data_IF_382240623993
#
_entry.id   IF_382240623993
#
_cell.length_a   1.000
_cell.length_b   1.000
_cell.length_c   1.000
_cell.angle_alpha   90.00
_cell.angle_beta   90.00
_cell.angle_gamma   90.00
#
_symmetry.space_group_name_H-M   'P 1'
#
loop_
_entity.id
_entity.type
_entity.pdbx_description
1 polymer ?
#
# COMPACT_ATOMS: atom_id res chain seq x y z
N UNK A 1 -32.99 -50.31 48.88
CA UNK A 1 -33.22 -49.92 47.52
C UNK A 1 -32.86 -48.84 46.67
N UNK A 2 -31.84 -48.40 45.87
CA UNK A 2 -31.02 -48.34 44.37
C UNK A 2 -32.06 -47.86 44.02
N UNK A 3 -31.83 -46.85 43.24
CA UNK A 3 -31.79 -46.59 42.04
C UNK A 3 -31.24 -44.78 41.71
N UNK A 4 -29.86 -44.62 41.70
CA UNK A 4 -29.25 -43.96 40.29
C UNK A 4 -29.84 -42.81 39.71
N UNK A 5 -28.87 -41.62 39.88
CA UNK A 5 -28.57 -40.79 38.84
C UNK A 5 -27.59 -39.83 39.13
N UNK A 6 -26.00 -39.48 39.38
CA UNK A 6 -25.42 -39.11 38.43
C UNK A 6 -25.89 -38.51 37.36
N UNK A 7 -24.86 -37.10 37.06
CA UNK A 7 -23.92 -36.34 37.53
C UNK A 7 -23.31 -35.07 37.33
N UNK A 8 -22.14 -34.48 38.15
CA UNK A 8 -21.34 -33.67 37.68
C UNK A 8 -21.75 -32.25 37.54
N UNK A 9 -21.70 -31.30 38.41
CA UNK A 9 -21.16 -30.02 37.55
C UNK A 9 -20.44 -29.37 39.03
N UNK A 10 -18.53 -29.55 39.42
CA UNK A 10 -18.19 -29.14 40.11
C UNK A 10 -16.47 -28.86 39.57
N UNK A 11 -15.73 -27.45 39.49
CA UNK A 11 -16.25 -26.49 40.72
C UNK A 11 -15.25 -25.60 40.35
N UNK A 12 -15.53 -24.49 40.69
CA UNK A 12 -14.74 -23.56 41.20
C UNK A 12 -13.50 -22.28 40.18
N UNK A 13 -13.88 -21.61 39.78
CA UNK A 13 -13.02 -20.58 40.15
C UNK A 13 -12.37 -20.05 41.16
N UNK A 14 -10.96 -19.04 41.03
CA UNK A 14 -10.72 -18.39 42.04
C UNK A 14 -9.13 -19.46 43.22
N UNK A 15 -7.91 -19.06 42.08
CA UNK A 15 -6.93 -18.88 43.20
C UNK A 15 -5.49 -19.22 42.25
N UNK A 16 -4.98 -18.75 42.26
CA UNK A 16 -3.23 -18.14 41.86
C UNK A 16 -2.63 -17.29 41.90
N UNK A 17 -3.15 -16.18 42.74
CA UNK A 17 -2.19 -15.15 43.23
C UNK A 17 -0.83 -15.16 43.60
N UNK A 18 0.28 -15.16 43.60
CA UNK A 18 1.67 -14.95 44.48
C UNK A 18 2.68 -15.85 43.99
N UNK A 19 3.30 -15.24 43.14
CA UNK A 19 4.83 -15.77 43.40
C UNK A 19 5.14 -14.72 42.03
N UNK A 20 5.91 -13.24 42.57
CA UNK A 20 6.62 -12.61 42.02
C UNK A 20 7.35 -13.04 41.56
N UNK A 21 7.94 -13.01 40.30
CA UNK A 21 9.15 -12.76 39.61
C UNK A 21 8.62 -11.31 38.85
N UNK A 22 9.18 -9.70 39.93
CA UNK A 22 9.02 -9.27 39.01
C UNK A 22 10.51 -9.10 37.42
N UNK A 23 9.95 -9.83 36.68
CA UNK A 23 9.74 -9.15 35.17
C UNK A 23 9.41 -8.13 35.36
N UNK A 24 10.04 -7.17 35.49
CA UNK A 24 9.46 -5.54 34.70
C UNK A 24 9.52 -6.06 33.11
N UNK A 25 8.80 -6.25 32.92
CA UNK A 25 8.48 -6.78 31.37
C UNK A 25 8.23 -4.99 31.30
N UNK A 26 8.79 -4.54 30.12
CA UNK A 26 8.13 -3.19 29.92
C UNK A 26 7.74 -3.20 28.95
N UNK A 27 6.35 -2.84 29.48
CA UNK A 27 5.08 -2.84 28.69
C UNK A 27 4.89 -1.38 28.33
N UNK A 28 5.21 -0.94 27.00
CA UNK A 28 5.35 0.64 26.48
C UNK A 28 4.38 0.87 25.50
N UNK A 29 3.66 1.35 25.31
CA UNK A 29 2.92 2.26 24.38
C UNK A 29 3.49 3.54 23.87
N UNK A 30 3.73 3.86 22.38
CA UNK A 30 4.20 4.75 21.59
C UNK A 30 3.20 5.47 20.91
N UNK A 31 3.08 6.57 21.04
CA UNK A 31 2.33 7.67 20.08
C UNK A 31 3.03 7.74 19.17
N UNK A 32 2.93 7.81 17.77
CA UNK A 32 3.68 8.29 16.79
C UNK A 32 2.39 9.05 15.32
N UNK A 33 3.36 9.44 14.26
CA UNK A 33 2.78 10.68 13.42
C UNK A 33 3.59 10.46 12.37
N UNK A 34 3.02 10.78 11.13
CA UNK A 34 3.60 11.73 9.94
C UNK A 34 2.63 12.54 9.60
N UNK A 35 2.93 13.96 9.40
CA UNK A 35 2.48 14.87 8.58
C UNK A 35 3.50 15.41 7.03
N UNK A 36 2.78 15.44 6.42
CA UNK A 36 3.23 15.76 4.77
C UNK A 36 2.37 16.99 4.51
N UNK A 37 2.50 18.33 3.77
CA UNK A 37 1.76 18.62 3.13
C UNK A 37 2.41 19.50 1.80
N UNK A 38 1.77 20.27 0.89
CA UNK A 38 2.53 20.79 -0.25
C UNK A 38 1.27 21.63 -1.14
N UNK A 39 2.46 22.05 -2.24
CA UNK A 39 1.86 22.72 -3.38
C UNK A 39 1.86 21.76 -4.43
N UNK A 40 1.11 21.43 -5.43
CA UNK A 40 1.03 20.60 -6.89
C UNK A 40 0.91 21.85 -7.76
N UNK A 41 1.55 21.47 -8.50
CA UNK A 41 1.02 21.85 -10.38
C UNK A 41 1.19 20.72 -11.29
N UNK A 42 0.13 20.94 -11.98
CA UNK A 42 -0.06 19.42 -12.99
C UNK A 42 -0.48 20.18 -14.02
N UNK A 43 0.34 19.87 -15.58
CA UNK A 43 -0.28 20.55 -16.58
C UNK A 43 -1.86 20.56 -17.67
N UNK A 44 -2.05 19.24 -17.03
CA UNK A 44 -3.08 18.82 -17.92
C UNK A 44 -4.15 18.18 -17.02
N UNK A 45 -5.06 18.17 -16.55
CA UNK A 45 -5.74 17.81 -15.47
C UNK A 45 -7.62 18.28 -16.20
N UNK A 46 -8.18 17.23 -17.23
CA UNK A 46 -9.26 17.55 -17.45
C UNK A 46 -9.19 18.65 -18.61
N UNK A 47 -7.66 18.85 -19.33
CA UNK A 47 -7.57 19.67 -20.54
C UNK A 47 -7.27 21.14 -20.16
N UNK A 48 -6.83 21.55 -18.76
CA UNK A 48 -6.63 22.41 -18.08
C UNK A 48 -5.32 22.52 -17.07
N UNK A 49 -4.57 23.06 -16.87
CA UNK A 49 -3.71 23.26 -15.80
C UNK A 49 -4.28 23.47 -14.59
N UNK A 50 -3.89 22.58 -13.59
CA UNK A 50 -4.36 22.98 -12.11
C UNK A 50 -3.27 23.53 -10.97
N UNK A 51 -3.47 24.59 -9.90
CA UNK A 51 -2.12 24.11 -8.82
C UNK A 51 -3.29 23.99 -7.86
N UNK A 52 -2.87 23.45 -6.80
CA UNK A 52 -3.58 22.56 -5.73
C UNK A 52 -3.11 22.44 -4.62
N UNK A 53 -3.37 22.92 -3.60
CA UNK A 53 -2.98 21.79 -2.36
C UNK A 53 -3.30 20.99 -2.35
N UNK A 54 -1.75 19.55 -1.89
CA UNK A 54 -2.29 18.70 -1.81
C UNK A 54 -0.92 18.01 -0.73
N UNK A 55 -1.84 16.58 0.09
CA UNK A 55 -1.36 16.21 1.57
C UNK A 55 -0.95 14.90 1.17
N UNK A 56 -0.35 14.16 2.17
CA UNK A 56 0.20 12.54 2.09
C UNK A 56 0.61 12.18 1.38
N UNK A 57 1.54 13.05 0.23
CA UNK A 57 2.15 12.32 -1.07
C UNK A 57 3.25 12.02 -0.78
N UNK A 58 4.50 13.10 -0.41
CA UNK A 58 5.80 11.92 -0.14
C UNK A 58 5.63 10.60 0.79
N UNK A 59 4.59 11.19 1.97
CA UNK A 59 4.16 9.86 2.92
C UNK A 59 3.21 10.51 3.44
N UNK A 60 1.84 9.23 3.11
CA UNK A 60 0.87 9.25 3.72
C UNK A 60 0.36 10.10 5.43
N UNK A 61 -0.28 10.61 5.20
CA UNK A 61 -0.61 11.84 6.62
C UNK A 61 -0.86 10.03 7.62
N UNK A 62 -0.49 9.78 9.07
CA UNK A 62 -1.00 9.19 9.98
C UNK A 62 -0.53 9.96 11.28
N UNK A 63 -1.91 8.85 12.46
CA UNK A 63 -1.59 9.62 13.18
C UNK A 63 -1.83 7.58 13.87
N UNK A 64 -0.60 7.44 15.21
CA UNK A 64 -1.19 6.01 15.32
C UNK A 64 -0.40 6.20 16.83
N UNK A 65 -1.10 4.86 17.43
CA UNK A 65 -0.61 4.59 18.80
C UNK A 65 -0.36 2.94 19.00
N UNK A 66 0.74 2.06 19.47
CA UNK A 66 1.49 0.72 18.87
C UNK A 66 1.81 0.57 20.13
N UNK A 67 1.58 -0.63 21.02
CA UNK A 67 2.40 -1.09 22.11
C UNK A 67 2.85 -2.48 22.14
N UNK A 68 3.48 -2.66 23.35
CA UNK A 68 3.79 -3.90 23.51
C UNK A 68 3.87 -4.35 24.63
N UNK A 69 3.41 -5.55 25.47
CA UNK A 69 3.37 -6.03 27.05
C UNK A 69 3.99 -7.42 27.04
N UNK A 70 4.83 -7.43 27.73
CA UNK A 70 5.32 -8.83 27.84
C UNK A 70 4.83 -9.92 28.37
N UNK A 71 4.59 -10.65 27.71
CA UNK A 71 3.32 -12.05 28.89
C UNK A 71 4.50 -12.93 29.50
N UNK A 72 5.78 -13.00 29.54
CA UNK A 72 7.07 -14.08 29.65
C UNK A 72 7.40 -15.16 28.90
N UNK A 73 8.51 -15.79 29.01
CA UNK A 73 8.90 -16.48 28.44
C UNK A 73 9.26 -16.27 27.19
N UNK A 74 9.54 -15.04 26.80
CA UNK A 74 9.29 -14.40 25.38
C UNK A 74 8.18 -14.48 24.44
N UNK A 75 7.00 -14.22 24.78
CA UNK A 75 5.93 -14.16 24.38
C UNK A 75 5.25 -12.97 24.89
N UNK A 76 4.93 -12.19 23.90
CA UNK A 76 4.83 -10.98 23.49
C UNK A 76 3.22 -10.27 22.94
N UNK A 77 2.19 -9.55 23.62
CA UNK A 77 1.13 -9.08 23.04
C UNK A 77 1.51 -7.76 22.79
N UNK A 78 1.21 -7.31 21.14
CA UNK A 78 1.54 -6.09 20.45
C UNK A 78 -0.32 -6.08 20.05
N UNK A 79 -0.12 -4.88 19.44
CA UNK A 79 -1.10 -3.85 19.43
C UNK A 79 -0.24 -2.89 18.09
N UNK A 80 -1.13 -2.23 17.36
CA UNK A 80 -1.32 -1.31 16.19
C UNK A 80 -2.84 -0.49 15.99
N UNK A 81 -3.06 0.86 16.56
CA UNK A 81 -3.99 1.51 15.88
C UNK A 81 -3.71 2.95 15.12
N UNK A 82 -3.77 2.93 13.40
CA UNK A 82 -3.30 4.31 12.83
C UNK A 82 -4.48 4.26 12.19
N UNK A 83 -4.43 5.78 12.26
CA UNK A 83 -5.60 7.06 11.40
C UNK A 83 -4.53 7.36 10.41
N UNK A 84 -4.94 7.54 8.88
CA UNK A 84 -4.87 8.20 7.71
C UNK A 84 -5.65 9.35 7.71
N UNK A 85 -5.42 10.43 7.71
CA UNK A 85 -6.03 11.70 7.30
C UNK A 85 -5.37 12.52 6.46
N UNK A 86 -6.66 13.44 6.22
CA UNK A 86 -6.37 14.68 5.15
C UNK A 86 -5.61 15.83 5.82
N UNK A 87 -4.78 16.35 5.73
CA UNK A 87 -4.71 17.28 6.50
C UNK A 87 -5.10 18.90 6.32
N UNK A 88 -5.31 19.27 4.79
CA UNK A 88 -6.13 20.41 3.87
C UNK A 88 -7.81 20.23 4.63
N UNK A 89 -8.47 19.68 5.24
CA UNK A 89 -9.60 19.98 5.71
C UNK A 89 -9.78 18.72 6.98
N UNK A 90 -9.06 18.07 7.50
CA UNK A 90 -9.37 17.08 8.62
C UNK A 90 -10.09 16.32 8.42
N UNK A 91 -10.55 15.74 7.74
CA UNK A 91 -11.06 14.50 7.06
C UNK A 91 -10.42 13.25 7.48
N UNK A 92 -10.71 11.64 7.83
CA UNK A 92 -10.15 10.63 7.83
C UNK A 92 -10.07 10.30 6.40
N UNK A 93 -8.68 9.54 5.91
CA UNK A 93 -8.78 8.95 4.83
C UNK A 93 -9.56 7.22 4.95
N UNK A 94 -8.95 6.33 3.89
CA UNK A 94 -9.71 5.36 4.24
C UNK A 94 -10.91 5.02 4.38
N UNK A 95 -11.82 5.34 3.29
CA UNK A 95 -13.03 5.13 3.66
C UNK A 95 -13.89 5.46 5.01
N UNK A 96 -13.00 7.14 5.68
CA UNK A 96 -13.71 7.66 6.49
C UNK A 96 -13.33 6.54 8.11
N UNK A 97 -12.32 5.53 7.91
CA UNK A 97 -12.54 4.47 9.05
C UNK A 97 -11.54 5.34 9.66
N UNK A 98 -11.63 5.30 11.57
CA UNK A 98 -10.37 5.73 12.40
C UNK A 98 -9.85 5.49 12.41
N UNK A 99 -9.46 3.95 12.40
CA UNK A 99 -8.03 3.04 12.61
C UNK A 99 -7.72 2.80 11.01
N UNK A 100 -7.95 3.34 9.31
CA UNK A 100 -8.22 2.63 8.14
C UNK A 100 -6.75 1.98 7.92
N UNK A 101 -5.61 2.55 8.34
CA UNK A 101 -4.32 2.40 7.98
C UNK A 101 -3.87 0.96 8.57
N UNK A 102 -3.84 0.79 10.28
CA UNK A 102 -3.97 -0.51 10.53
C UNK A 102 -4.90 -0.61 11.85
N UNK A 103 -5.00 -1.85 12.36
CA UNK A 103 -6.05 -2.12 13.48
C UNK A 103 -5.71 -4.15 13.51
N UNK A 104 -5.22 -3.73 14.41
CA UNK A 104 -4.46 -5.44 14.97
C UNK A 104 -4.09 -5.67 16.03
N UNK A 105 -4.38 -6.75 16.80
CA UNK A 105 -3.69 -7.36 18.03
C UNK A 105 -3.09 -8.33 17.62
N UNK A 106 -2.31 -8.73 18.31
CA UNK A 106 -1.44 -10.09 18.16
C UNK A 106 -0.38 -10.86 19.14
N UNK A 107 -0.18 -12.00 19.00
CA UNK A 107 0.95 -12.39 19.52
C UNK A 107 2.84 -12.62 19.09
N UNK A 108 3.82 -11.82 20.14
CA UNK A 108 5.04 -12.17 19.41
C UNK A 108 5.65 -12.86 19.71
N UNK A 109 6.88 -13.79 19.47
CA UNK A 109 7.62 -14.78 20.46
C UNK A 109 8.80 -14.66 19.24
N UNK A 110 9.56 -15.62 19.09
CA UNK A 110 10.72 -16.07 18.59
C UNK A 110 10.75 -16.59 17.04
N UNK A 111 9.46 -16.74 16.44
CA UNK A 111 9.12 -17.53 15.58
C UNK A 111 8.57 -16.53 14.96
N UNK A 112 8.25 -15.38 15.65
CA UNK A 112 7.44 -14.27 14.46
C UNK A 112 6.18 -13.38 15.51
N UNK A 113 5.35 -13.25 14.15
CA UNK A 113 4.01 -12.95 15.19
C UNK A 113 3.16 -13.38 14.05
N UNK A 114 1.61 -13.39 15.28
CA UNK A 114 0.67 -13.99 14.65
C UNK A 114 -0.54 -12.46 14.80
N UNK A 115 -1.28 -12.39 14.27
CA UNK A 115 -1.79 -11.24 13.90
C UNK A 115 -3.04 -11.28 13.31
N UNK A 116 -4.31 -10.35 13.99
CA UNK A 116 -5.78 -10.67 13.97
C UNK A 116 -5.84 -8.67 13.55
N UNK A 117 -6.69 -8.88 12.45
CA UNK A 117 -6.92 -7.11 12.33
C UNK A 117 -7.22 -6.25 10.90
N UNK A 118 -7.30 -5.43 10.83
CA UNK A 118 -6.76 -4.84 9.53
C UNK A 118 -5.30 -4.50 9.37
N UNK A 119 -4.72 -4.89 8.51
CA UNK A 119 -3.38 -5.26 8.33
C UNK A 119 -2.54 -5.43 6.95
N UNK A 120 -1.52 -4.77 7.03
CA UNK A 120 -0.68 -4.32 5.15
C UNK A 120 -0.30 -5.82 4.74
N UNK A 121 -0.57 -6.30 3.76
CA UNK A 121 -0.52 -7.25 2.87
C UNK A 121 1.08 -7.53 2.02
N UNK A 122 1.22 -8.94 2.09
CA UNK A 122 2.54 -9.40 1.85
C UNK A 122 3.68 -8.34 0.56
N UNK A 123 2.91 -8.14 0.12
CA UNK A 123 3.16 -7.25 -0.96
C UNK A 123 3.67 -6.01 -0.43
N UNK A 124 2.99 -5.09 0.66
CA UNK A 124 4.12 -4.37 1.01
C UNK A 124 5.12 -4.72 2.31
N UNK A 125 4.77 -5.77 2.97
CA UNK A 125 5.48 -6.28 3.57
C UNK A 125 7.10 -6.74 3.00
N UNK A 126 7.25 -7.57 1.67
CA UNK A 126 8.45 -7.62 1.08
C UNK A 126 8.47 -7.18 -0.07
N UNK A 127 8.26 -6.34 -1.13
CA UNK A 127 8.34 -5.55 -2.12
C UNK A 127 7.93 -3.62 -2.07
N UNK A 128 7.38 -3.34 -1.27
CA UNK A 128 6.89 -1.91 -1.39
C UNK A 128 8.51 -0.88 -1.41
N UNK A 129 9.56 -1.42 -0.76
CA UNK A 129 10.96 -0.82 -0.53
C UNK A 129 11.26 -0.52 -2.07
N UNK A 130 11.10 -1.42 -2.68
CA UNK A 130 11.86 -1.57 -4.88
C UNK A 130 10.58 -0.35 -5.17
N UNK A 131 9.85 0.48 -4.78
CA UNK A 131 9.23 1.04 -5.76
C UNK A 131 9.93 2.61 -5.57
N UNK A 132 10.76 2.69 -6.37
CA UNK A 132 11.76 3.92 -6.58
C UNK A 132 10.54 5.08 -6.81
N UNK A 133 9.99 5.16 -7.83
CA UNK A 133 9.45 6.39 -8.68
C UNK A 133 8.35 6.31 -7.40
N UNK A 134 7.76 5.56 -6.64
CA UNK A 134 6.99 6.48 -5.58
C UNK A 134 8.11 7.08 -4.14
N UNK A 135 8.72 6.67 -3.93
CA UNK A 135 9.76 7.07 -3.38
C UNK A 135 10.01 8.81 -3.80
N UNK A 136 10.57 8.55 -5.58
CA UNK A 136 11.07 9.81 -5.89
C UNK A 136 10.22 10.78 -5.80
N UNK A 137 8.60 10.89 -5.74
CA UNK A 137 8.10 11.83 -6.45
C UNK A 137 6.61 11.77 -5.53
N UNK A 138 6.19 10.68 -4.54
CA UNK A 138 4.72 9.94 -4.20
C UNK A 138 3.97 10.07 -5.02
N UNK A 139 3.79 10.76 -6.24
CA UNK A 139 2.74 10.55 -7.41
C UNK A 139 3.07 9.61 -7.96
N UNK A 140 4.46 8.80 -8.61
CA UNK A 140 4.73 8.44 -9.49
C UNK A 140 4.49 6.47 -8.74
N UNK A 141 3.47 6.34 -8.21
CA UNK A 141 3.13 5.08 -8.27
C UNK A 141 2.63 4.10 -9.45
N UNK A 142 3.06 2.85 -9.36
CA UNK A 142 2.62 2.18 -11.01
C UNK A 142 1.47 2.61 -11.23
N UNK A 143 0.67 2.35 -12.05
CA UNK A 143 -0.66 2.81 -12.90
C UNK A 143 -1.40 1.89 -12.47
N UNK A 144 -2.33 3.04 -12.00
CA UNK A 144 -3.48 2.12 -11.25
C UNK A 144 -3.33 1.63 -10.12
N UNK A 145 -1.87 1.59 -9.36
CA UNK A 145 -2.12 0.61 -8.74
C UNK A 145 -2.15 -0.52 -8.56
N UNK A 146 -2.86 -1.06 -9.61
CA UNK A 146 -2.94 -2.66 -9.51
C UNK A 146 -2.62 -3.88 -9.31
N UNK A 147 -0.78 -3.57 -8.85
CA UNK A 147 0.08 -3.97 -8.32
C UNK A 147 0.03 -4.31 -7.36
N UNK A 148 -0.69 -3.04 -6.26
CA UNK A 148 -0.57 -3.12 -5.20
C UNK A 148 1.07 -2.85 -4.28
N UNK A 149 1.97 -2.03 -5.17
CA UNK A 149 2.92 -1.57 -5.33
C UNK A 149 3.45 -0.39 -4.21
N UNK A 150 2.40 0.62 -3.87
CA UNK A 150 2.32 1.48 -2.85
C UNK A 150 1.42 1.25 -1.60
N UNK A 151 1.49 0.08 -1.58
CA UNK A 151 1.18 -0.60 -0.28
C UNK A 151 -0.13 -0.35 0.39
N UNK A 152 -0.24 -1.59 0.58
CA UNK A 152 -2.51 -1.83 0.76
C UNK A 152 -2.62 -2.26 2.03
N UNK A 153 -3.89 -2.59 2.68
CA UNK A 153 -4.25 -3.38 3.76
C UNK A 153 -5.39 -4.20 2.98
N UNK A 154 -5.09 -5.66 3.96
CA UNK A 154 -6.56 -6.43 3.83
C UNK A 154 -7.19 -6.34 5.33
N UNK A 155 -8.29 -5.96 5.34
CA UNK A 155 -8.95 -6.27 6.48
C UNK A 155 -9.71 -7.67 6.90
N UNK A 156 -10.04 -7.63 8.22
CA UNK A 156 -10.93 -9.25 8.59
C UNK A 156 -9.70 -10.28 8.78
N UNK A 157 -8.55 -10.26 8.70
CA UNK A 157 -7.33 -10.86 8.66
C UNK A 157 -6.52 -11.50 9.54
N UNK A 158 -6.07 -12.40 9.30
CA UNK A 158 -5.36 -13.49 10.33
C UNK A 158 -3.99 -13.36 9.10
N UNK A 159 -2.94 -13.31 9.91
CA UNK A 159 -1.56 -12.72 9.42
C UNK A 159 -0.21 -13.09 10.63
N UNK A 160 0.27 -14.29 9.94
CA UNK A 160 1.72 -14.78 10.42
C UNK A 160 2.93 -13.62 10.25
N UNK A 161 4.05 -13.70 10.19
CA UNK A 161 5.42 -12.44 9.87
C UNK A 161 6.53 -13.21 10.72
N UNK A 162 7.13 -14.26 10.36
CA UNK A 162 8.49 -14.31 10.91
C UNK A 162 9.02 -13.65 11.03
N UNK A 163 9.90 -14.01 12.09
CA UNK A 163 11.15 -12.99 12.50
C UNK A 163 12.21 -13.10 11.42
N UNK A 164 13.57 -12.52 11.09
CA UNK A 164 14.53 -12.39 10.47
C UNK A 164 15.25 -13.83 10.90
N UNK A 165 15.51 -14.73 10.14
CA UNK A 165 16.77 -15.85 10.01
C UNK A 165 17.53 -15.88 9.19
N UNK A 166 18.95 -15.20 9.96
CA UNK A 166 19.70 -15.18 8.67
C UNK A 166 19.55 -14.44 7.46
N UNK A 167 19.22 -13.29 7.86
CA UNK A 167 17.88 -12.56 6.74
C UNK A 167 17.14 -12.63 5.66
N UNK A 168 16.78 -13.98 6.37
CA UNK A 168 15.26 -13.89 5.51
C UNK A 168 13.88 -13.90 6.40
N UNK A 169 13.16 -13.49 6.00
CA UNK A 169 11.54 -13.32 6.72
C UNK A 169 10.71 -13.56 5.72
N UNK A 170 9.48 -14.37 5.86
CA UNK A 170 8.66 -15.03 5.04
C UNK A 170 7.34 -14.46 6.12
N UNK A 171 6.09 -14.35 5.63
CA UNK A 171 4.91 -14.51 5.98
C UNK A 171 3.68 -14.78 4.91
N UNK A 172 2.51 -14.82 5.52
CA UNK A 172 1.18 -15.26 4.78
C UNK A 172 -0.16 -14.64 5.49
N UNK A 173 -1.35 -14.29 4.60
CA UNK A 173 -2.59 -13.55 5.52
C UNK A 173 -3.36 -14.17 4.86
N UNK A 174 -4.47 -14.69 5.12
CA UNK A 174 -5.93 -14.47 5.11
C UNK A 174 -6.87 -13.69 5.18
N UNK A 175 -7.63 -12.70 4.77
CA UNK A 175 -8.55 -12.00 4.89
C UNK A 175 -10.13 -12.44 3.91
N UNK A 176 -10.66 -12.12 5.37
CA UNK A 176 -12.32 -12.87 5.62
C UNK A 176 -13.21 -11.85 4.46
N UNK A 177 -14.23 -12.49 3.75
CA UNK A 177 -15.12 -11.77 3.02
C UNK A 177 -16.31 -11.36 4.19
N UNK A 178 -16.20 -12.24 5.18
CA UNK A 178 -17.54 -12.39 6.17
C UNK A 178 -18.95 -12.65 5.36
N UNK A 179 -18.26 -13.16 4.58
CA UNK A 179 -19.98 -13.59 3.79
C UNK A 179 -20.61 -14.96 3.86
N UNK A 180 -21.86 -15.11 4.59
CA UNK A 180 -22.58 -16.08 5.16
C UNK A 180 -22.43 -17.35 4.37
N UNK A 181 -22.05 -18.43 4.49
CA UNK A 181 -21.82 -19.84 3.84
C UNK A 181 -20.94 -19.81 2.30
N UNK A 182 -20.35 -18.68 2.13
CA UNK A 182 -18.98 -18.41 1.38
C UNK A 182 -17.74 -17.75 1.79
N UNK A 183 -16.62 -19.05 1.72
CA UNK A 183 -15.47 -17.99 2.19
C UNK A 183 -14.74 -17.66 1.35
N UNK A 184 -14.88 -17.82 -0.16
CA UNK A 184 -14.39 -17.11 -1.41
C UNK A 184 -14.73 -15.92 -1.61
N UNK A 185 -15.81 -15.11 -1.40
CA UNK A 185 -16.71 -14.35 -2.06
C UNK A 185 -16.08 -12.61 -0.98
N UNK A 186 -15.37 -12.17 -1.46
CA UNK A 186 -15.00 -10.67 -1.11
C UNK A 186 -13.44 -11.05 -0.53
N UNK A 187 -13.04 -12.02 -0.22
CA UNK A 187 -12.25 -12.81 0.55
C UNK A 187 -10.31 -12.49 -0.44
N UNK A 188 -9.48 -11.90 0.36
CA UNK A 188 -8.25 -12.01 -0.24
C UNK A 188 -7.29 -13.23 0.78
N UNK A 189 -5.77 -12.93 -0.35
CA UNK A 189 -4.85 -13.86 0.85
C UNK A 189 -3.70 -13.27 0.01
N UNK A 190 -2.28 -13.42 0.84
CA UNK A 190 -1.29 -12.70 0.63
C UNK A 190 0.18 -13.95 1.02
N UNK A 191 0.94 -13.75 0.66
CA UNK A 191 2.13 -14.58 0.59
C UNK A 191 3.55 -13.91 -0.06
N UNK A 192 4.54 -13.98 0.86
CA UNK A 192 5.67 -13.61 0.19
C UNK A 192 7.05 -13.90 1.34
N UNK A 193 8.14 -13.69 1.01
CA UNK A 193 9.23 -13.89 1.60
C UNK A 193 10.28 -12.39 0.78
N UNK A 194 11.33 -12.05 1.84
CA UNK A 194 12.22 -11.25 1.95
C UNK A 194 13.91 -11.91 2.33
N UNK A 195 14.49 -11.35 1.77
CA UNK A 195 16.22 -11.59 1.77
C UNK A 195 16.76 -10.43 2.41
N UNK A 196 17.87 -10.18 3.04
CA UNK A 196 18.71 -9.19 3.30
C UNK A 196 20.27 -9.75 3.72
N UNK A 197 21.06 -9.38 3.00
CA UNK A 197 22.52 -9.35 3.51
C UNK A 197 23.42 -8.08 3.11
N UNK A 198 23.68 -7.64 4.22
CA UNK A 198 24.51 -6.66 4.08
C UNK A 198 24.38 -5.10 3.06
N UNK A 199 24.68 -5.22 1.91
CA UNK A 199 24.32 -4.17 0.82
C UNK A 199 23.44 -4.48 0.06
N UNK A 200 23.00 -5.97 0.28
CA UNK A 200 22.18 -6.39 -0.90
C UNK A 200 20.52 -6.91 -0.07
N UNK A 201 19.26 -6.33 -0.84
CA UNK A 201 18.21 -7.04 -0.23
C UNK A 201 17.21 -7.43 -1.36
N UNK A 202 16.23 -8.43 -1.19
CA UNK A 202 15.38 -8.68 -2.27
C UNK A 202 13.70 -9.60 -1.49
N UNK A 203 12.72 -8.99 -2.18
CA UNK A 203 11.51 -9.76 -1.91
C UNK A 203 10.58 -10.07 -3.12
N UNK A 204 9.67 -10.98 -2.68
CA UNK A 204 8.87 -11.33 -3.74
C UNK A 204 7.57 -11.64 -2.90
N UNK A 205 6.59 -11.41 -3.34
CA UNK A 205 5.36 -11.61 -2.75
C UNK A 205 4.25 -12.04 -4.14
N UNK A 206 3.05 -12.21 -3.64
CA UNK A 206 1.97 -12.98 -4.20
C UNK A 206 0.65 -12.53 -3.51
N UNK A 207 -0.11 -11.72 -3.97
CA UNK A 207 -1.68 -11.10 -3.26
C UNK A 207 -2.47 -11.66 -4.25
N UNK A 208 -3.58 -11.44 -3.81
CA UNK A 208 -4.56 -12.03 -4.79
C UNK A 208 -6.11 -11.42 -3.70
N UNK A 209 -6.96 -11.09 -4.77
CA UNK A 209 -8.40 -10.38 -4.16
C UNK A 209 -9.31 -11.40 -5.18
N UNK A 210 -10.31 -11.75 -4.58
CA UNK A 210 -11.69 -12.14 -4.74
C UNK A 210 -12.88 -11.14 -4.76
N UNK A 211 -13.69 -10.68 -5.64
CA UNK A 211 -14.74 -9.81 -6.03
C UNK A 211 -14.27 -8.38 -5.18
N UNK A 212 -12.65 -8.11 -5.70
CA UNK A 212 -12.29 -6.21 -5.46
C UNK A 212 -13.32 -5.37 -4.84
N UNK A 213 -13.60 -4.50 -4.46
CA UNK A 213 -14.65 -3.62 -3.65
C UNK A 213 -13.96 -2.88 -2.56
N UNK A 214 -15.39 -1.41 -2.62
CA UNK A 214 -15.01 -0.69 -1.33
C UNK A 214 -13.41 0.48 -1.93
N UNK A 215 -12.71 0.16 -0.79
CA UNK A 215 -11.05 1.00 -1.38
C UNK A 215 -10.65 0.11 -1.89
N UNK A 216 -10.75 -1.34 -2.73
CA UNK A 216 -10.24 -2.25 -4.01
C UNK A 216 -11.16 -2.23 -5.34
N UNK A 217 -11.98 -0.92 -5.36
CA UNK A 217 -12.55 -1.68 -6.58
C UNK A 217 -12.02 -0.33 -7.45
N UNK A 218 -12.12 -1.43 -8.59
CA UNK A 218 -11.83 -0.63 -10.20
C UNK A 218 -12.40 0.71 -11.27
N UNK A 219 -11.74 1.22 -11.20
CA UNK A 219 -12.24 2.53 -11.98
C UNK A 219 -11.19 2.89 -13.35
N UNK A 220 -11.43 1.96 -14.29
CA UNK A 220 -10.57 2.10 -15.24
C UNK A 220 -10.42 3.16 -15.95
N UNK A 221 -11.26 3.82 -16.13
CA UNK A 221 -10.48 5.01 -16.69
C UNK A 221 -10.05 6.20 -16.17
N UNK A 222 -10.43 6.92 -14.58
CA UNK A 222 -9.92 7.31 -13.76
C UNK A 222 -8.36 6.67 -13.32
N UNK A 223 -8.22 5.60 -13.33
CA UNK A 223 -6.88 4.71 -12.85
C UNK A 223 -5.96 4.86 -13.92
N UNK A 224 -5.99 4.33 -14.88
CA UNK A 224 -5.32 4.42 -16.28
C UNK A 224 -5.95 5.46 -17.43
N UNK A 225 -6.49 5.97 -17.45
CA UNK A 225 -7.38 6.98 -18.55
C UNK A 225 -7.35 6.14 -20.07
N UNK A 226 -7.43 4.15 -19.78
CA UNK A 226 -8.09 3.86 -21.31
C UNK A 226 -9.36 3.79 -21.69
N UNK A 227 -9.93 3.62 -22.69
CA UNK A 227 -10.64 3.83 -23.09
C UNK A 227 -11.35 2.61 -23.27
N UNK A 228 -11.06 1.58 -23.00
CA UNK A 228 -11.40 0.00 -22.91
C UNK A 228 -10.65 -0.95 -21.97
N UNK A 229 -11.35 -1.79 -20.89
CA UNK A 229 -11.03 -2.63 -20.08
C UNK A 229 -11.41 -3.77 -20.66
N UNK A 230 -10.93 -4.71 -20.14
CA UNK A 230 -11.80 -6.24 -20.57
C UNK A 230 -12.35 -6.48 -21.09
N UNK A 231 -12.53 -5.59 -22.36
CA UNK A 231 -13.54 -5.42 -23.67
C UNK A 231 -14.63 -4.46 -23.71
N UNK A 232 -14.91 -3.79 -22.42
CA UNK A 232 -15.79 -2.74 -22.38
C UNK A 232 -14.89 -1.31 -22.40
N UNK A 233 -16.31 -0.72 -22.93
CA UNK A 233 -16.14 0.91 -22.82
C UNK A 233 -16.02 1.60 -21.34
N UNK A 234 -14.99 1.83 -21.14
CA UNK A 234 -14.26 2.92 -19.77
C UNK A 234 -15.46 4.24 -19.67
N UNK A 235 -14.39 5.06 -21.04
CA UNK A 235 -15.56 6.73 -20.91
C UNK A 235 -15.88 7.27 -22.38
N UNK A 236 -16.89 7.89 -22.50
CA UNK A 236 -17.53 8.61 -23.88
C UNK A 236 -17.13 9.83 -23.94
N UNK A 237 -16.52 10.24 -25.03
CA UNK A 237 -16.51 11.70 -26.01
C UNK A 237 -17.63 12.19 -26.28
N UNK A 238 -17.64 13.15 -25.99
CA UNK A 238 -18.72 14.12 -26.78
C UNK A 238 -18.03 14.55 -28.16
N UNK A 239 -18.59 14.28 -29.05
CA UNK A 239 -17.67 14.40 -30.53
C UNK A 239 -17.77 16.27 -30.91
N UNK A 240 -18.85 16.85 -30.11
CA UNK A 240 -19.48 18.57 -30.27
C UNK A 240 -18.01 18.98 -29.34
N UNK A 241 -17.94 18.24 -28.03
CA UNK A 241 -17.55 19.33 -26.65
C UNK A 241 -16.23 18.88 -26.77
N UNK A 242 -16.04 17.29 -27.31
CA UNK A 242 -14.64 16.70 -26.54
C UNK A 242 -14.85 16.09 -25.52
N UNK A 243 -16.05 16.53 -24.78
CA UNK A 243 -15.94 16.58 -22.97
C UNK A 243 -16.47 14.62 -22.87
N UNK A 244 -15.15 14.52 -21.72
CA UNK A 244 -15.10 13.08 -21.47
C UNK A 244 -16.22 12.83 -20.25
N UNK A 245 -16.98 11.64 -20.26
CA UNK A 245 -17.55 11.16 -19.44
C UNK A 245 -17.02 9.81 -18.95
N UNK A 246 -16.90 9.56 -18.00
CA UNK A 246 -16.70 8.15 -17.28
C UNK A 246 -17.65 7.77 -17.04
N UNK A 247 -17.92 6.20 -17.22
CA UNK A 247 -18.79 5.45 -16.83
C UNK A 247 -18.92 4.53 -15.79
N UNK A 248 -17.90 4.73 -15.38
CA UNK A 248 -17.38 3.92 -13.91
C UNK A 248 -17.25 4.64 -12.60
N UNK A 249 -17.09 5.93 -12.74
CA UNK A 249 -16.96 6.98 -11.11
C UNK A 249 -18.11 6.89 -10.51
N UNK A 250 -19.70 6.52 -10.81
CA UNK A 250 -19.96 6.22 -10.02
C UNK A 250 -20.95 4.59 -9.36
N UNK A 251 -20.08 3.22 -10.28
CA UNK A 251 -20.55 2.77 -9.72
C UNK A 251 -19.38 1.87 -10.55
N UNK A 252 -18.49 0.91 -9.75
CA UNK A 252 -17.18 0.07 -10.15
C UNK A 252 -16.84 -0.96 -10.82
N UNK A 253 -16.16 -0.99 -11.86
CA UNK A 253 -16.05 -1.66 -12.69
C UNK A 253 -16.10 -3.37 -12.14
N UNK A 254 -16.72 -4.09 -12.59
CA UNK A 254 -17.13 -5.43 -12.27
C UNK A 254 -15.52 -6.14 -12.54
N UNK A 255 -15.41 -6.41 -11.38
CA UNK A 255 -13.99 -7.34 -11.29
C UNK A 255 -13.86 -8.85 -10.29
N UNK A 256 -13.60 -10.07 -10.78
CA UNK A 256 -14.18 -11.17 -10.03
C UNK A 256 -13.06 -11.69 -9.30
N UNK A 257 -12.00 -11.32 -10.06
CA UNK A 257 -10.39 -11.57 -9.36
C UNK A 257 -9.19 -10.62 -9.91
N UNK A 258 -8.61 -10.40 -8.61
CA UNK A 258 -7.44 -9.54 -9.09
C UNK A 258 -5.98 -10.47 -8.69
N UNK A 259 -5.17 -10.39 -9.25
CA UNK A 259 -4.40 -11.68 -9.01
C UNK A 259 -2.47 -11.38 -9.00
N UNK A 260 -1.46 -10.53 -8.00
CA UNK A 260 -0.25 -10.02 -8.51
C UNK A 260 0.52 -10.68 -7.81
N UNK A 261 1.94 -10.80 -8.47
CA UNK A 261 2.89 -11.55 -8.18
C UNK A 261 4.27 -10.43 -8.38
N UNK A 262 4.74 -10.13 -7.19
CA UNK A 262 5.50 -8.99 -7.54
C UNK A 262 7.06 -9.42 -6.47
N UNK A 263 7.69 -9.00 -8.10
CA UNK A 263 9.47 -9.32 -7.06
C UNK A 263 10.27 -7.78 -6.95
N UNK A 264 10.93 -7.22 -5.82
CA UNK A 264 12.03 -6.34 -6.36
C UNK A 264 13.50 -6.72 -5.51
N UNK A 265 14.59 -6.07 -5.77
CA UNK A 265 15.42 -5.78 -5.22
C UNK A 265 16.28 -4.97 -5.23
N UNK A 266 17.42 -4.67 -4.30
CA UNK A 266 17.96 -3.15 -4.04
C UNK A 266 19.83 -3.50 -3.91
N UNK A 267 20.50 -2.56 -4.07
CA UNK A 267 21.81 -3.16 -3.62
C UNK A 267 22.83 -1.25 -3.67
N UNK A 268 23.05 -1.47 -2.35
CA UNK A 268 23.76 0.01 -1.68
C UNK A 268 25.17 -0.66 -2.55
N UNK A 269 25.51 0.86 -3.23
CA UNK A 269 27.03 1.01 -3.74
C UNK A 269 27.47 2.48 -2.75
N UNK A 270 28.30 2.88 -1.54
CA UNK A 270 28.31 3.46 -0.74
C UNK A 270 27.49 4.28 -0.40
N UNK A 271 27.10 5.82 -1.22
CA UNK A 271 26.11 6.57 -1.01
C UNK A 271 24.66 6.58 -2.08
N UNK A 272 24.96 5.76 -2.92
CA UNK A 272 24.07 5.50 -3.87
C UNK A 272 23.50 3.93 -3.36
N UNK A 273 22.06 3.52 -3.61
CA UNK A 273 21.02 2.47 -3.57
C UNK A 273 20.39 2.20 -5.27
N UNK A 274 20.87 1.37 -5.69
CA UNK A 274 20.28 0.69 -7.18
C UNK A 274 18.87 0.25 -6.51
N UNK A 275 17.91 0.12 -7.34
CA UNK A 275 16.68 -0.16 -7.03
C UNK A 275 16.09 -0.68 -8.23
N UNK A 276 14.97 -1.17 -8.34
CA UNK A 276 14.18 -2.09 -9.26
C UNK A 276 13.65 -3.60 -8.66
N UNK A 277 12.03 -3.34 -9.63
CA UNK A 277 11.15 -4.40 -9.54
C UNK A 277 10.38 -4.52 -10.60
N UNK A 278 9.82 -5.83 -10.64
CA UNK A 278 9.16 -5.93 -11.85
C UNK A 278 7.82 -6.96 -11.31
N UNK A 279 6.54 -6.32 -11.64
CA UNK A 279 5.16 -7.09 -11.37
C UNK A 279 4.33 -7.75 -12.63
N UNK A 280 3.34 -8.56 -12.17
CA UNK A 280 2.94 -9.36 -13.35
C UNK A 280 1.52 -9.37 -12.51
N UNK A 281 0.33 -8.78 -13.04
CA UNK A 281 -1.27 -8.51 -12.07
C UNK A 281 -1.80 -9.24 -13.34
N UNK A 282 -2.64 -10.35 -12.64
CA UNK A 282 -3.74 -11.07 -13.95
C UNK A 282 -5.02 -10.17 -13.07
N UNK A 283 -5.73 -9.43 -14.15
CA UNK A 283 -7.19 -9.17 -14.01
C UNK A 283 -8.38 -10.01 -14.78
N UNK A 284 -9.19 -10.12 -13.67
CA UNK A 284 -10.19 -11.41 -14.43
C UNK A 284 -11.80 -10.60 -14.47
N UNK A 285 -12.81 -10.27 -15.23
CA UNK A 285 -13.93 -9.88 -14.93
C UNK A 285 -14.76 -10.37 -16.55
N UNK A 286 -16.16 -10.35 -16.07
CA UNK A 286 -16.90 -10.23 -17.21
C UNK A 286 -16.83 -11.61 -18.11
N UNK A 287 -15.95 -12.29 -17.66
CA UNK A 287 -15.39 -13.51 -18.20
C UNK A 287 -14.13 -13.39 -19.19
N UNK A 288 -13.20 -12.79 -19.32
CA UNK A 288 -12.29 -12.08 -20.03
C UNK A 288 -11.23 -11.83 -18.72
N UNK A 289 -9.81 -12.21 -18.92
CA UNK A 289 -8.75 -12.62 -18.61
C UNK A 289 -7.94 -11.49 -19.44
N UNK A 290 -7.14 -10.51 -18.40
CA UNK A 290 -5.74 -9.76 -19.02
C UNK A 290 -5.13 -9.46 -17.93
N UNK A 291 -3.38 -9.22 -18.21
CA UNK A 291 -2.24 -9.25 -17.68
C UNK A 291 -1.53 -7.78 -17.73
N UNK A 292 -1.54 -7.21 -16.41
CA UNK A 292 -0.69 -5.81 -16.52
C UNK A 292 0.72 -6.22 -16.04
N UNK A 293 1.82 -5.98 -16.56
CA UNK A 293 3.61 -6.31 -16.01
C UNK A 293 3.69 -4.39 -16.10
N UNK A 294 4.45 -4.53 -14.84
CA UNK A 294 5.22 -3.10 -14.60
C UNK A 294 6.83 -3.63 -14.25
N UNK A 295 7.38 -2.14 -15.31
CA UNK A 295 9.03 -2.86 -14.77
C UNK A 295 9.33 -1.56 -14.29
N UNK A 296 10.23 -1.58 -13.33
CA UNK A 296 10.89 -0.30 -12.74
C UNK A 296 12.10 -0.46 -12.15
N UNK A 297 13.12 0.71 -12.76
CA UNK A 297 14.23 1.17 -12.06
C UNK A 297 14.61 2.15 -12.10
N UNK A 298 15.65 2.74 -10.90
CA UNK A 298 15.88 3.90 -10.37
C UNK A 298 17.37 4.11 -9.20
N UNK A 299 17.46 4.65 -8.45
CA UNK A 299 18.25 5.34 -7.68
C UNK A 299 18.16 5.96 -6.73
N UNK A 300 18.47 6.24 -5.46
CA UNK A 300 18.15 6.89 -4.49
C UNK A 300 19.90 7.50 -4.53
N UNK A 301 20.41 8.58 -3.92
CA UNK A 301 21.52 9.14 -3.65
C UNK A 301 21.50 9.79 -2.40
N UNK A 302 22.35 9.64 -1.64
CA UNK A 302 22.85 10.21 -0.23
C UNK A 302 23.60 11.70 -0.47
N UNK A 303 23.14 12.52 -1.48
CA UNK A 303 24.77 13.18 -1.29
C UNK A 303 24.97 13.98 -0.37
N UNK A 304 24.43 14.38 0.63
CA UNK A 304 25.14 14.56 1.86
C UNK A 304 24.46 14.07 2.82
N UNK A 305 24.72 14.27 4.51
CA UNK A 305 23.97 13.68 5.25
C UNK A 305 22.71 14.28 5.45
N UNK A 306 22.18 15.59 4.85
CA UNK A 306 20.84 16.63 4.96
C UNK A 306 20.60 16.20 3.48
N UNK A 307 21.02 15.66 2.66
CA UNK A 307 20.58 15.73 1.08
C UNK A 307 20.60 14.35 0.27
N UNK A 308 18.89 14.00 -0.12
CA UNK A 308 19.30 13.34 -1.11
C UNK A 308 18.44 13.54 -2.04
N UNK A 309 18.90 12.53 -2.99
CA UNK A 309 18.31 12.99 -4.80
C UNK A 309 17.45 11.25 -4.98
N UNK A 310 16.56 11.41 -5.47
CA UNK A 310 15.77 9.92 -5.95
C UNK A 310 15.43 10.28 -7.42
N UNK A 311 15.68 9.06 -8.34
CA UNK A 311 15.05 9.34 -9.38
C UNK A 311 14.75 7.70 -10.31
N UNK A 312 13.46 7.47 -10.51
CA UNK A 312 13.01 6.36 -11.09
C UNK A 312 12.23 6.29 -12.74
N UNK A 313 12.61 5.36 -12.76
CA UNK A 313 11.64 5.14 -14.62
C UNK A 313 10.58 3.70 -14.51
N UNK A 314 9.77 3.87 -14.97
CA UNK A 314 9.01 2.70 -15.12
C UNK A 314 7.91 2.61 -16.08
N UNK A 315 8.06 1.63 -16.55
CA UNK A 315 6.78 1.18 -17.65
C UNK A 315 6.07 0.28 -17.44
N UNK A 316 4.75 0.66 -17.58
CA UNK A 316 3.57 -0.16 -17.67
C UNK A 316 2.86 -1.00 -18.66
N UNK A 317 2.86 -1.69 -19.10
CA UNK A 317 2.11 -2.95 -20.55
C UNK A 317 1.00 -3.41 -19.71
N UNK A 318 0.07 -3.00 -20.65
CA UNK A 318 -1.96 -3.75 -20.13
C UNK A 318 -2.63 -3.74 -21.36
N UNK A 319 -3.25 -4.74 -21.87
CA UNK A 319 -4.48 -4.67 -23.34
C UNK A 319 -4.04 -4.28 -24.33
N UNK A 320 -2.53 -3.95 -24.74
CA UNK A 320 -2.17 -3.29 -26.21
C UNK A 320 -1.19 -2.46 -25.78
N UNK A 321 -1.86 -1.66 -24.85
CA UNK A 321 -1.44 0.00 -24.16
C UNK A 321 0.04 0.11 -23.41
N UNK A 322 0.55 0.89 -23.40
CA UNK A 322 1.50 0.93 -22.67
C UNK A 322 1.98 2.62 -22.04
N UNK A 323 2.73 2.99 -21.00
CA UNK A 323 2.84 4.02 -20.02
C UNK A 323 4.51 4.10 -19.87
N UNK A 324 5.23 4.82 -19.89
CA UNK A 324 6.05 5.39 -20.00
C UNK A 324 6.16 6.39 -18.70
N UNK A 325 7.10 5.80 -17.25
CA UNK A 325 6.66 7.37 -16.85
C UNK A 325 8.28 7.16 -15.94
N UNK A 326 8.13 8.58 -16.07
CA UNK A 326 10.25 9.36 -15.11
C UNK A 326 9.49 10.40 -13.97
N UNK A 327 10.34 9.79 -13.04
CA UNK A 327 10.32 10.58 -11.71
C UNK A 327 11.56 11.41 -10.97
N UNK A 328 11.96 12.14 -10.42
CA UNK A 328 12.65 13.00 -9.87
C UNK A 328 11.92 13.48 -8.25
N UNK A 329 13.22 13.28 -7.70
CA UNK A 329 12.92 13.76 -5.99
C UNK A 329 14.12 14.55 -5.47
N UNK A 330 13.85 15.30 -4.89
CA UNK A 330 14.83 16.30 -4.08
C UNK A 330 14.86 16.29 -2.16
N UNK A 331 15.22 15.63 -1.55
CA UNK A 331 14.79 16.11 -0.31
C UNK A 331 15.89 16.72 0.58
N UNK A 332 15.58 17.80 1.56
CA UNK A 332 16.66 18.35 2.33
C UNK A 332 15.72 18.11 3.99
N UNK A 333 16.67 17.60 4.35
CA UNK A 333 16.37 17.26 5.95
C UNK A 333 17.12 18.65 6.96
N UNK A 334 15.78 19.35 7.21
CA UNK A 334 16.25 20.08 8.24
C UNK A 334 16.41 19.62 10.15
N UNK A 335 16.21 18.62 10.21
CA UNK A 335 16.70 17.86 11.28
C UNK A 335 16.18 16.53 10.95
N UNK A 336 16.41 15.12 11.80
CA UNK A 336 16.24 14.07 11.77
C UNK A 336 14.70 13.68 11.92
N UNK A 337 13.80 15.04 11.43
CA UNK A 337 12.36 14.61 12.07
C UNK A 337 11.35 15.58 10.87
N UNK A 338 12.46 16.11 10.00
CA UNK A 338 11.82 17.25 9.16
C UNK A 338 12.85 17.75 7.91
N UNK A 339 11.99 17.18 6.95
CA UNK A 339 12.68 18.12 5.53
C UNK A 339 11.64 18.16 4.99
N UNK A 340 11.93 19.45 4.31
CA UNK A 340 11.74 19.99 2.68
C UNK A 340 11.88 19.29 1.34
N UNK A 341 10.97 19.30 0.48
CA UNK A 341 11.21 18.91 -0.71
C UNK A 341 10.65 19.28 -2.06
N UNK A 342 11.27 18.90 -3.05
CA UNK A 342 10.42 19.11 -4.55
C UNK A 342 10.96 17.73 -5.13
N UNK A 343 9.47 17.56 -5.94
CA UNK A 343 9.54 16.17 -7.02
C UNK A 343 8.78 16.94 -7.88
N UNK A 344 9.18 15.76 -8.78
CA UNK A 344 7.99 16.02 -10.18
C UNK A 344 7.92 14.71 -10.98
N UNK A 345 6.98 15.04 -12.17
CA UNK A 345 7.00 13.32 -12.50
C UNK A 345 6.48 13.70 -14.28
N UNK A 346 6.39 12.77 -15.43
CA UNK A 346 6.54 12.89 -16.38
C UNK A 346 5.65 11.88 -16.98
N UNK A 347 4.70 11.49 -17.48
CA UNK A 347 4.26 10.35 -17.91
C UNK A 347 3.71 10.80 -19.25
N UNK A 348 3.80 9.71 -19.89
CA UNK A 348 3.97 9.47 -21.71
C UNK A 348 2.93 8.10 -21.56
N UNK A 349 1.60 8.02 -22.23
CA UNK A 349 0.92 6.76 -22.78
C UNK A 349 0.99 6.61 -24.07
N UNK A 350 0.69 5.66 -24.39
CA UNK A 350 0.40 5.28 -25.74
C UNK A 350 -0.56 6.05 -26.45
N UNK A 351 -0.82 5.83 -27.85
CA UNK A 351 -2.33 6.42 -28.30
C UNK A 351 -3.43 5.65 -28.02
N UNK A 352 -4.72 6.64 -27.88
CA UNK A 352 -5.64 5.73 -27.40
C UNK A 352 -6.03 6.05 -26.04
N UNK A 353 -5.45 6.47 -25.25
CA UNK A 353 -5.15 6.46 -23.37
C UNK A 353 -4.86 7.46 -23.09
N UNK A 354 -6.07 8.47 -22.14
CA UNK A 354 -5.39 9.70 -21.37
C UNK A 354 -4.46 9.36 -20.32
N UNK A 355 -3.45 10.58 -20.29
CA UNK A 355 -2.34 9.90 -19.53
C UNK A 355 -2.64 10.31 -17.63
N UNK A 356 -2.97 9.62 -16.99
CA UNK A 356 -3.11 9.64 -15.55
C UNK A 356 -1.89 9.33 -14.35
N UNK A 357 -1.28 10.13 -13.89
CA UNK A 357 -0.44 9.90 -13.04
C UNK A 357 -1.04 9.61 -11.78
N UNK A 358 -0.47 7.98 -11.44
CA UNK A 358 -0.58 7.52 -10.21
C UNK A 358 -2.22 7.77 -9.68
N UNK A 359 -3.53 7.47 -10.86
CA UNK A 359 -4.44 7.57 -10.34
C UNK A 359 -4.47 9.05 -9.40
N UNK A 360 -4.12 9.95 -9.63
CA UNK A 360 -4.13 11.39 -8.58
C UNK A 360 -4.13 12.14 -8.96
N UNK A 361 -5.21 12.46 -9.95
CA UNK A 361 -5.58 13.11 -10.78
C UNK A 361 -6.74 13.09 -11.84
N UNK A 362 -7.45 14.05 -12.29
CA UNK A 362 -8.12 13.40 -13.37
C UNK A 362 -7.90 13.40 -14.76
N UNK A 363 -8.03 12.64 -15.56
CA UNK A 363 -7.38 12.06 -17.01
C UNK A 363 -6.98 12.99 -17.52
N UNK A 364 -5.98 13.38 -18.41
CA UNK A 364 -5.29 14.92 -19.14
C UNK A 364 -6.46 14.31 -20.33
N UNK A 365 -6.25 15.28 -21.40
CA UNK A 365 -7.27 15.22 -22.57
C UNK A 365 -5.95 14.70 -23.81
N UNK A 366 -5.11 14.24 -23.11
CA UNK A 366 -3.89 13.86 -24.15
C UNK A 366 -3.07 12.94 -23.74
N UNK A 367 -1.98 12.35 -24.46
CA UNK A 367 -1.44 11.06 -23.99
C UNK A 367 0.37 11.30 -23.38
N UNK A 368 -0.62 12.45 -22.41
CA UNK A 368 1.21 12.91 -21.63
C UNK A 368 0.14 13.83 -20.20
N UNK A 369 0.96 13.49 -19.46
CA UNK A 369 0.57 14.55 -17.99
C UNK A 369 1.93 14.79 -16.97
N UNK A 370 1.86 15.78 -16.70
CA UNK A 370 3.31 16.28 -16.03
C UNK A 370 2.85 16.61 -14.63
N UNK A 371 3.94 16.55 -13.26
CA UNK A 371 3.61 17.30 -12.29
C UNK A 371 4.78 17.99 -11.98
N UNK A 372 4.88 18.98 -10.82
CA UNK A 372 5.70 19.52 -9.72
C UNK A 372 4.91 20.07 -8.35
N UNK A 373 6.06 19.30 -7.18
CA UNK A 373 5.06 19.67 -6.06
C UNK A 373 6.92 19.97 -5.26
N UNK A 374 5.90 20.84 -4.55
CA UNK A 374 6.90 21.32 -3.21
C UNK A 374 5.95 21.11 -2.18
N UNK A 375 7.02 20.52 -1.10
CA UNK A 375 6.22 20.01 0.12
C UNK A 375 7.29 19.98 1.50
N UNK A 376 6.47 19.69 2.64
CA UNK A 376 7.19 19.50 4.13
C UNK A 376 6.67 18.37 4.39
N UNK A 377 7.88 17.59 4.75
CA UNK A 377 7.04 16.46 5.78
C UNK A 377 7.49 16.73 6.90
N UNK A 378 6.61 15.90 8.21
CA UNK A 378 7.10 16.13 9.82
C UNK A 378 7.08 14.97 10.40
N UNK A 379 7.56 14.22 11.24
CA UNK A 379 7.49 13.10 11.82
C UNK A 379 7.48 13.56 13.61
N UNK A 380 7.08 12.61 14.24
CA UNK A 380 6.76 12.67 15.56
C UNK A 380 6.88 11.36 16.31
#
# INVERSE_FOLDING_TARGET
MKKLNAAALTGVALALAGMSNASHAQSSVTLYGIIDAGITWVNNTGGSHVVKFDDGISYGNRFGIKGTEDLGGGLQAVFTLESGFHLGNGQLGFGSALFGRQAYVGLKNQWGTLSFGNQLDMTEEMVYLYNVSAWGSGYAIHQGDFDRFNGDRLPNSVKFLSNEFAGFMFGGMYSFGNVAGDFHQDSAWSVGAHYANGPFTMGAAYTQLNNPHGIYAFDPYAMLGVHTFLGQQTVTVDPATGARTDLFSSNPFPVDKQGTFGVGSSYAIGDVTLMGNFTYTTIKGLGVTSHMKVGEGGASWQVTPAFSVIGGYQYTNFEGHHWNQGSLGAHYLLSKRTDVYISGDYLKASSGVDAVIGYSFTPSTTTTQADVRIGMRHSF
#
